data_IF_037172769932
#
_entry.id   IF_037172769932
#
_cell.length_a   1.000
_cell.length_b   1.000
_cell.length_c   1.000
_cell.angle_alpha   90.00
_cell.angle_beta   90.00
_cell.angle_gamma   90.00
#
_symmetry.space_group_name_H-M   'P 1'
#
loop_
_entity.id
_entity.type
_entity.pdbx_description
1 polymer ?
#
# COMPACT_ATOMS: atom_id res chain seq x y z
N UNK A 1 -4.93 19.95 8.10
CA UNK A 1 -3.82 21.53 8.66
C UNK A 1 -2.56 21.35 8.08
N UNK A 2 -2.19 19.90 8.07
CA UNK A 2 -0.78 19.76 7.61
C UNK A 2 -0.63 19.04 5.99
N UNK A 3 -2.07 18.95 5.45
CA UNK A 3 -2.13 19.20 4.13
C UNK A 3 -2.66 20.26 3.29
N UNK A 4 -2.89 21.24 4.55
CA UNK A 4 -3.22 22.68 3.61
C UNK A 4 -2.16 23.25 2.56
N UNK A 5 -2.30 23.34 1.30
CA UNK A 5 -1.65 23.93 0.06
C UNK A 5 -1.37 25.19 0.98
N UNK A 6 -1.26 26.01 1.92
CA UNK A 6 -0.72 27.36 2.36
C UNK A 6 0.10 27.30 3.05
N UNK A 7 0.65 26.06 3.59
CA UNK A 7 1.45 25.46 4.59
C UNK A 7 2.38 24.45 3.27
N UNK A 8 2.62 23.80 2.26
CA UNK A 8 2.83 23.13 1.99
C UNK A 8 4.51 22.00 2.21
N UNK A 9 3.78 21.95 3.95
CA UNK A 9 4.59 20.76 4.84
C UNK A 9 4.94 19.72 4.77
N UNK A 10 4.07 19.05 3.72
CA UNK A 10 4.06 17.66 3.13
C UNK A 10 4.00 17.25 1.88
N UNK A 11 4.41 15.87 1.11
CA UNK A 11 4.17 15.80 -0.21
C UNK A 11 3.17 14.88 -0.93
N UNK A 12 2.06 15.57 -1.86
CA UNK A 12 1.02 15.30 -2.11
C UNK A 12 1.19 13.95 -3.45
N UNK A 13 2.08 13.73 -3.61
CA UNK A 13 2.41 12.47 -4.59
C UNK A 13 1.88 11.27 -4.52
N UNK A 14 1.67 11.06 -3.07
CA UNK A 14 0.98 9.56 -2.91
C UNK A 14 -0.48 9.37 -3.67
N UNK A 15 -1.47 11.03 -3.53
CA UNK A 15 -2.53 10.72 -3.90
C UNK A 15 -2.43 10.63 -5.16
N UNK A 16 -1.56 10.62 -6.24
CA UNK A 16 -1.19 10.88 -7.76
C UNK A 16 -2.05 9.26 -8.07
N UNK A 17 -1.56 8.18 -7.59
CA UNK A 17 -1.71 7.07 -8.10
C UNK A 17 -3.39 6.72 -7.61
N UNK A 18 -3.95 7.51 -6.26
CA UNK A 18 -5.40 7.45 -6.23
C UNK A 18 -6.56 8.42 -7.11
N UNK A 19 -5.43 9.32 -7.97
CA UNK A 19 -6.26 10.06 -8.98
C UNK A 19 -6.24 9.30 -10.04
N UNK A 20 -5.02 8.48 -10.39
CA UNK A 20 -5.31 7.84 -11.44
C UNK A 20 -6.40 7.10 -11.56
N UNK A 21 -6.30 5.91 -10.66
CA UNK A 21 -7.74 4.94 -10.13
C UNK A 21 -8.91 5.80 -10.29
N UNK A 22 -9.18 6.97 -9.71
CA UNK A 22 -10.35 7.91 -9.67
C UNK A 22 -10.57 8.44 -11.19
N UNK A 23 -9.69 8.70 -11.75
CA UNK A 23 -10.17 9.41 -13.41
C UNK A 23 -10.74 8.13 -14.00
N UNK A 24 -9.64 6.81 -14.22
CA UNK A 24 -9.59 5.61 -14.95
C UNK A 24 -11.33 5.37 -14.69
N UNK A 25 -11.56 5.26 -13.15
CA UNK A 25 -13.59 4.80 -13.10
C UNK A 25 -13.96 5.75 -13.58
N UNK A 26 -14.11 6.99 -14.23
CA UNK A 26 -14.63 8.36 -14.40
C UNK A 26 -14.86 7.88 -15.32
N UNK A 27 -13.45 7.93 -16.14
CA UNK A 27 -13.43 7.87 -17.97
C UNK A 27 -14.02 6.16 -18.47
N UNK A 28 -13.91 5.56 -17.72
CA UNK A 28 -13.89 3.77 -18.24
C UNK A 28 -15.11 3.43 -17.65
N UNK A 29 -15.24 3.49 -16.80
CA UNK A 29 -16.72 2.57 -15.76
C UNK A 29 -18.02 3.76 -16.19
N UNK A 30 -17.63 5.42 -16.52
CA UNK A 30 -18.93 5.94 -16.94
C UNK A 30 -19.80 6.33 -15.31
N UNK A 31 -18.66 6.18 -14.30
CA UNK A 31 -19.21 6.56 -12.73
C UNK A 31 -19.45 7.92 -12.55
N UNK A 32 -20.24 8.60 -12.48
CA UNK A 32 -20.41 9.76 -12.05
C UNK A 32 -20.49 10.09 -10.66
N UNK A 33 -20.86 9.22 -9.73
CA UNK A 33 -21.34 9.42 -8.21
C UNK A 33 -19.86 9.45 -7.78
N UNK A 34 -19.64 10.22 -6.93
CA UNK A 34 -18.49 10.74 -6.15
C UNK A 34 -18.64 9.82 -4.71
N UNK A 35 -19.66 9.04 -4.43
CA UNK A 35 -19.68 8.21 -3.21
C UNK A 35 -19.66 6.81 -3.94
N UNK A 36 -19.85 6.01 -5.32
CA UNK A 36 -19.16 5.58 -5.76
C UNK A 36 -17.77 4.91 -6.26
N UNK A 37 -17.30 6.24 -6.44
CA UNK A 37 -15.56 6.84 -6.50
C UNK A 37 -15.18 6.15 -5.70
N UNK A 38 -15.60 7.09 -4.71
CA UNK A 38 -14.65 6.94 -3.21
C UNK A 38 -14.82 5.49 -2.53
N UNK A 39 -15.77 4.74 -2.92
CA UNK A 39 -16.06 2.93 -2.56
C UNK A 39 -14.83 2.46 -3.48
N UNK A 40 -14.94 2.90 -4.47
CA UNK A 40 -14.00 1.61 -5.60
C UNK A 40 -12.62 2.14 -4.92
N UNK A 41 -12.15 3.21 -4.85
CA UNK A 41 -10.65 3.31 -4.62
C UNK A 41 -10.54 2.89 -2.71
N UNK A 42 -11.67 2.70 -2.12
CA UNK A 42 -11.04 1.80 -0.78
C UNK A 42 -10.94 0.53 -0.99
N UNK A 43 -11.76 -0.24 -1.89
CA UNK A 43 -11.52 -1.38 -2.39
C UNK A 43 -10.32 -1.88 -3.21
N UNK A 44 -9.77 -1.13 -4.05
CA UNK A 44 -8.79 -1.00 -4.45
C UNK A 44 -8.24 -0.96 -3.99
N UNK A 45 -7.27 -0.41 -2.68
CA UNK A 45 -6.22 0.07 -1.76
C UNK A 45 -6.23 -0.99 -1.19
N UNK A 46 -7.66 -1.57 -0.22
CA UNK A 46 -7.57 -2.87 0.36
C UNK A 46 -7.01 -4.34 -0.26
N UNK A 47 -7.54 -4.24 -2.05
CA UNK A 47 -6.62 -5.44 -2.91
C UNK A 47 -5.37 -5.43 -2.71
N UNK A 48 -5.02 -4.32 -3.21
CA UNK A 48 -3.67 -3.61 -2.95
C UNK A 48 -2.61 -4.48 -1.60
N UNK A 49 -3.66 -3.80 -0.52
CA UNK A 49 -2.74 -4.32 0.65
C UNK A 49 -3.00 -5.87 0.91
N UNK A 50 -4.15 -6.18 0.57
CA UNK A 50 -4.17 -7.83 0.53
C UNK A 50 -2.84 -8.85 -0.17
N UNK A 51 -2.54 -7.99 -1.48
CA UNK A 51 -1.92 -8.39 -2.06
C UNK A 51 -0.56 -8.24 -1.79
N UNK A 52 -0.23 -7.25 -1.17
CA UNK A 52 1.22 -6.71 -0.20
C UNK A 52 1.52 -7.78 0.60
N UNK A 53 0.51 -8.19 1.69
CA UNK A 53 0.57 -9.17 2.79
C UNK A 53 0.85 -10.45 2.28
N UNK A 54 0.10 -10.96 1.54
CA UNK A 54 0.28 -12.23 0.69
C UNK A 54 2.16 -12.22 0.36
N UNK A 55 2.27 -11.30 -0.78
CA UNK A 55 3.44 -11.26 -0.92
C UNK A 55 4.85 -11.53 -0.05
N UNK A 56 3.85 -10.34 1.06
CA UNK A 56 5.32 -10.42 2.21
C UNK A 56 5.11 -11.61 3.05
N UNK A 57 3.91 -12.56 3.17
CA UNK A 57 3.82 -13.61 3.63
C UNK A 57 4.76 -14.97 3.17
N UNK A 58 4.74 -15.10 1.89
CA UNK A 58 5.58 -15.41 0.72
C UNK A 58 6.85 -15.62 1.25
N UNK A 59 7.35 -14.30 1.18
CA UNK A 59 8.99 -14.04 1.42
C UNK A 59 9.17 -14.02 2.51
N UNK A 60 8.80 -14.40 3.95
CA UNK A 60 8.27 -14.57 5.23
C UNK A 60 8.99 -15.99 4.85
N UNK A 61 8.14 -16.72 4.53
CA UNK A 61 8.30 -18.44 4.54
C UNK A 61 9.42 -18.82 3.91
N UNK A 62 9.99 -18.19 2.21
CA UNK A 62 10.82 -18.46 1.63
C UNK A 62 12.12 -18.14 2.47
N UNK A 63 12.27 -17.12 3.56
CA UNK A 63 13.60 -16.99 3.96
C UNK A 63 13.76 -17.48 5.01
N UNK A 64 12.53 -17.57 6.05
CA UNK A 64 12.74 -18.25 7.64
C UNK A 64 12.08 -20.23 7.61
N UNK A 65 11.58 -20.28 6.52
CA UNK A 65 10.38 -21.23 6.84
C UNK A 65 9.03 -21.11 6.72
N UNK A 66 8.51 -22.33 6.61
CA UNK A 66 7.05 -22.20 5.83
C UNK A 66 5.91 -21.75 7.19
N UNK A 67 6.01 -22.50 8.28
CA UNK A 67 5.70 -21.88 9.64
C UNK A 67 5.49 -20.61 9.92
N UNK A 68 6.86 -19.89 9.63
CA UNK A 68 6.97 -18.11 9.73
C UNK A 68 5.71 -17.72 8.90
N UNK A 69 5.89 -18.12 7.74
CA UNK A 69 5.08 -17.61 6.74
C UNK A 69 3.41 -17.49 6.90
N UNK A 70 3.25 -18.79 7.37
CA UNK A 70 1.48 -19.25 7.76
C UNK A 70 1.55 -18.40 8.57
N UNK A 71 2.25 -18.22 9.77
CA UNK A 71 1.85 -17.40 10.78
C UNK A 71 1.71 -15.99 11.20
N UNK A 72 2.56 -15.25 10.24
CA UNK A 72 2.81 -14.04 9.28
C UNK A 72 1.44 -13.63 8.71
N UNK A 73 1.11 -14.38 7.94
CA UNK A 73 -0.19 -14.45 7.22
C UNK A 73 -1.69 -14.69 8.37
N UNK A 74 -1.71 -15.40 9.27
CA UNK A 74 -2.41 -15.02 9.91
C UNK A 74 -2.88 -14.23 10.75
N UNK A 75 -1.63 -13.95 11.44
CA UNK A 75 -1.33 -12.45 12.35
C UNK A 75 -1.73 -11.15 11.43
N UNK A 76 -0.88 -11.15 10.38
CA UNK A 76 -1.59 -9.74 9.85
C UNK A 76 -3.03 -9.79 8.92
N UNK A 77 -3.60 -10.72 8.81
CA UNK A 77 -5.39 -10.88 8.30
C UNK A 77 -6.08 -11.04 9.37
N UNK A 78 -5.55 -11.66 10.61
CA UNK A 78 -6.86 -11.31 11.62
C UNK A 78 -6.35 -10.51 12.54
N UNK A 79 -5.20 -10.01 12.51
CA UNK A 79 -5.10 -8.17 12.96
C UNK A 79 -6.13 -7.16 12.90
N UNK A 80 -6.75 -6.20 13.60
CA UNK A 80 -7.70 -5.93 13.88
C UNK A 80 -7.64 -4.52 13.07
N UNK A 81 -5.99 -3.68 13.62
CA UNK A 81 -5.22 -3.07 13.10
C UNK A 81 -5.31 -3.16 11.54
N UNK A 82 -4.97 -4.11 11.03
CA UNK A 82 -4.40 -4.39 9.55
C UNK A 82 -6.09 -4.21 8.57
N UNK A 83 -6.78 -4.70 9.01
CA UNK A 83 -7.88 -4.63 8.68
C UNK A 83 -8.90 -3.35 8.36
N UNK A 84 -8.42 -2.68 9.36
CA UNK A 84 -8.99 -1.13 9.55
C UNK A 84 -8.00 -0.06 8.57
N UNK A 85 -6.62 -0.03 8.56
CA UNK A 85 -5.79 0.41 8.17
C UNK A 85 -5.86 -0.04 6.39
N UNK A 86 -5.79 -0.95 5.69
CA UNK A 86 -5.78 -1.48 4.71
C UNK A 86 -6.52 -0.55 3.80
N UNK A 87 -7.97 -0.32 3.80
CA UNK A 87 -9.02 0.78 2.88
C UNK A 87 -9.33 1.89 3.12
N UNK A 88 -8.02 2.60 4.11
CA UNK A 88 -7.71 3.68 4.87
C UNK A 88 -7.18 4.73 3.73
N UNK A 89 -7.33 5.79 2.98
CA UNK A 89 -6.74 6.25 2.26
C UNK A 89 -5.60 7.36 2.96
N UNK A 90 -4.69 6.41 3.67
CA UNK A 90 -3.60 7.41 4.16
C UNK A 90 -2.49 7.15 4.03
N UNK A 91 -1.54 8.21 3.86
CA UNK A 91 -0.40 8.09 3.34
C UNK A 91 0.61 6.71 4.14
N UNK A 92 0.46 6.91 5.43
CA UNK A 92 0.72 5.40 6.41
C UNK A 92 0.58 4.25 5.51
N UNK A 93 -0.93 3.97 4.62
CA UNK A 93 -1.11 3.18 4.27
C UNK A 93 -0.26 2.66 3.05
N UNK A 94 -0.15 3.80 2.79
CA UNK A 94 1.12 3.37 1.06
C UNK A 94 2.28 3.03 1.24
N UNK A 95 2.85 3.76 2.58
CA UNK A 95 4.29 3.57 3.20
C UNK A 95 4.15 1.85 3.67
N UNK A 96 2.93 1.70 4.58
CA UNK A 96 2.80 -0.02 4.40
C UNK A 96 3.03 -0.70 3.25
N UNK A 97 2.37 -0.49 2.25
CA UNK A 97 2.27 -1.29 1.22
C UNK A 97 3.53 -1.25 0.72
N UNK A 98 4.52 -0.17 0.31
CA UNK A 98 5.19 -0.12 0.20
C UNK A 98 6.85 -0.92 0.80
N UNK A 99 6.86 -1.10 2.29
CA UNK A 99 7.58 -1.27 3.11
C UNK A 99 7.51 -2.70 2.72
N UNK A 100 6.25 -3.76 2.75
CA UNK A 100 5.75 -4.98 2.68
C UNK A 100 6.69 -5.25 1.03
N UNK A 101 6.32 -4.43 -0.08
CA UNK A 101 7.19 -4.89 -1.10
C UNK A 101 8.69 -4.70 -1.23
N UNK A 102 9.23 -3.25 -0.22
CA UNK A 102 10.61 -3.38 -0.16
C UNK A 102 11.12 -5.06 0.53
N UNK A 103 10.37 -5.65 1.44
CA UNK A 103 11.20 -6.81 2.29
C UNK A 103 10.38 -7.73 1.27
N UNK A 104 9.36 -7.68 0.48
CA UNK A 104 9.20 -9.17 -0.71
C UNK A 104 10.48 -9.02 -1.43
N UNK A 105 10.75 -7.86 -1.53
CA UNK A 105 12.02 -8.25 -3.01
C UNK A 105 13.32 -8.40 -2.50
N UNK A 106 13.70 -7.68 -1.18
CA UNK A 106 14.53 -7.91 -0.23
C UNK A 106 15.01 -9.48 0.12
N UNK A 107 13.95 -10.57 0.60
CA UNK A 107 13.92 -11.74 1.35
C UNK A 107 13.71 -12.81 -0.10
N UNK A 108 12.84 -12.54 -0.93
CA UNK A 108 12.32 -13.07 -2.24
C UNK A 108 13.59 -13.60 -3.57
N UNK A 109 14.40 -12.24 -3.66
CA UNK A 109 14.86 -12.36 -4.68
C UNK A 109 16.66 -11.92 -4.36
N UNK A 110 16.83 -11.50 -3.16
CA UNK A 110 18.11 -10.60 -2.57
C UNK A 110 18.44 -9.66 -3.38
N UNK A 111 16.88 -9.17 -3.69
CA UNK A 111 17.39 -7.78 -4.78
C UNK A 111 17.38 -6.58 -3.80
N UNK A 112 18.57 -6.42 -3.42
CA UNK A 112 18.80 -5.10 -2.74
C UNK A 112 18.78 -3.68 -3.11
N UNK A 113 19.20 -3.43 -4.55
CA UNK A 113 18.33 -2.45 -5.43
C UNK A 113 16.85 -2.28 -5.47
N UNK A 114 16.32 -3.19 -5.87
CA UNK A 114 14.53 -3.17 -5.81
C UNK A 114 13.80 -3.00 -4.40
N UNK A 115 14.93 -3.28 -3.36
CA UNK A 115 14.07 -3.13 -2.06
C UNK A 115 14.61 -1.62 -1.40
N UNK A 116 15.90 -1.00 -1.60
CA UNK A 116 16.13 0.42 -1.73
C UNK A 116 15.13 1.39 -2.56
N UNK A 117 14.71 0.83 -3.68
CA UNK A 117 14.16 1.56 -4.50
C UNK A 117 12.58 1.57 -3.99
N UNK A 118 11.85 1.06 -3.59
CA UNK A 118 10.94 0.86 -2.75
C UNK A 118 10.86 2.00 -1.48
N UNK A 119 12.07 1.19 -0.90
CA UNK A 119 11.97 2.30 0.33
C UNK A 119 12.30 3.86 -0.14
N UNK A 120 13.12 4.38 -0.89
CA UNK A 120 13.26 5.49 -2.02
C UNK A 120 11.89 6.34 -2.25
N UNK A 121 11.12 5.58 -2.53
CA UNK A 121 9.84 5.81 -3.19
C UNK A 121 8.44 6.16 -2.09
N UNK A 122 8.79 5.19 -0.71
CA UNK A 122 8.04 5.28 0.39
C UNK A 122 8.25 6.86 0.83
N UNK A 123 9.70 7.32 1.04
CA UNK A 123 10.33 8.23 2.02
C UNK A 123 9.95 9.00 1.22
N UNK A 124 10.35 9.16 -0.83
CA UNK A 124 9.73 10.70 -1.05
C UNK A 124 8.58 11.00 -1.36
N UNK A 125 7.64 9.78 -2.00
CA UNK A 125 6.40 10.39 -1.84
C UNK A 125 5.35 10.44 -0.73
N UNK A 126 5.97 9.92 0.41
CA UNK A 126 4.88 10.11 1.60
C UNK A 126 5.54 11.40 2.82
N UNK A 127 6.67 11.42 2.80
CA UNK A 127 7.68 12.97 3.32
C UNK A 127 7.86 12.11 4.59
N UNK A 128 8.62 10.92 5.05
CA UNK A 128 9.07 10.47 6.22
C UNK A 128 10.50 10.01 6.02
#
# INVERSE_FOLDING_TARGET
>A
WEYANQYALRTYTYVLPLSLISRFCAVVMGVNSKVTIFRILRISVGATTALCECLFAKSMANAFGDFVGISTLFITGFCPGMFHCSPALLPSTSAMQLFMLSSWRLFQYQDHTGAIFFGLVATLCIGW
#
